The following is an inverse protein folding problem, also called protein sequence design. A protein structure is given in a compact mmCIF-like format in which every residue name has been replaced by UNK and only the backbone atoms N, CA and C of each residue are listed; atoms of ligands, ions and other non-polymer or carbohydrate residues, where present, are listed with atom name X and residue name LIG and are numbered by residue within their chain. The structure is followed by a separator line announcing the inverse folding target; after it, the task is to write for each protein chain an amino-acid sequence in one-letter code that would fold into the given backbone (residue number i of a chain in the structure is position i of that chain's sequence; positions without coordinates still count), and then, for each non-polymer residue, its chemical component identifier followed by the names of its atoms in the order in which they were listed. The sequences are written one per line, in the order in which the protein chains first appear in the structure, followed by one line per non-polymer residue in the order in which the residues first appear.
data_IF_352166467061
#
_entry.id   IF_352166467061
#
_cell.length_a   1.000
_cell.length_b   1.000
_cell.length_c   1.000
_cell.angle_alpha   90.00
_cell.angle_beta   90.00
_cell.angle_gamma   90.00
#
_symmetry.space_group_name_H-M   'P 1'
#
loop_
_entity.id
_entity.type
_entity.pdbx_description
1 polymer ?
#
# COMPACT_ATOMS: atom_id res chain seq x y z
N UNK A 1 -44.65 -20.26 -2.41
CA UNK A 1 -43.48 -20.48 -2.72
C UNK A 1 -42.84 -19.59 -4.07
N UNK A 2 -42.18 -18.30 -3.85
CA UNK A 2 -42.01 -17.82 -4.91
C UNK A 2 -40.51 -17.18 -4.43
N UNK A 3 -39.50 -17.77 -5.43
CA UNK A 3 -37.96 -17.63 -5.21
C UNK A 3 -37.98 -15.58 -5.47
N UNK A 4 -37.05 -16.08 -3.94
CA UNK A 4 -35.58 -14.33 -4.51
C UNK A 4 -34.81 -14.83 -4.55
N UNK A 5 -34.37 -15.18 -6.02
CA UNK A 5 -32.98 -15.23 -6.34
C UNK A 5 -32.96 -14.24 -7.42
N UNK A 6 -31.79 -12.95 -6.92
CA UNK A 6 -31.99 -11.79 -7.77
C UNK A 6 -31.04 -10.57 -7.62
N UNK A 7 -30.11 -10.51 -6.56
CA UNK A 7 -29.47 -9.31 -6.35
C UNK A 7 -28.08 -9.41 -6.16
N UNK A 8 -27.59 -10.78 -6.27
CA UNK A 8 -26.07 -11.23 -5.75
C UNK A 8 -24.97 -10.73 -7.09
N UNK A 9 -25.43 -11.30 -8.51
CA UNK A 9 -24.89 -10.95 -9.58
C UNK A 9 -24.16 -9.65 -9.67
N UNK A 10 -24.68 -8.24 -9.88
CA UNK A 10 -23.00 -7.65 -10.32
C UNK A 10 -22.35 -7.00 -9.46
N UNK A 11 -22.72 -7.15 -8.10
CA UNK A 11 -21.35 -7.01 -6.85
C UNK A 11 -20.08 -8.17 -7.23
N UNK A 12 -20.61 -9.54 -7.68
CA UNK A 12 -18.95 -10.31 -7.84
C UNK A 12 -18.79 -9.77 -8.98
N UNK A 13 -19.33 -9.22 -10.24
CA UNK A 13 -18.80 -8.88 -11.77
C UNK A 13 -17.67 -7.68 -10.96
N UNK A 14 -18.27 -6.72 -10.19
CA UNK A 14 -17.60 -5.47 -9.82
C UNK A 14 -16.41 -6.13 -8.70
N UNK A 15 -16.29 -7.15 -8.23
CA UNK A 15 -14.97 -7.73 -7.66
C UNK A 15 -13.70 -8.14 -8.46
N UNK A 16 -14.65 -8.62 -9.31
CA UNK A 16 -13.99 -9.68 -10.58
C UNK A 16 -12.76 -7.96 -11.64
N UNK A 17 -13.32 -7.31 -11.86
CA UNK A 17 -13.10 -6.48 -12.62
C UNK A 17 -11.96 -4.92 -11.51
N UNK A 18 -12.36 -5.40 -10.44
CA UNK A 18 -11.26 -4.66 -9.32
C UNK A 18 -10.35 -5.23 -8.94
N UNK A 19 -10.35 -6.69 -8.86
CA UNK A 19 -9.08 -7.78 -8.71
C UNK A 19 -8.58 -7.95 -10.20
N UNK A 20 -8.86 -7.78 -11.09
CA UNK A 20 -8.18 -7.78 -12.76
C UNK A 20 -7.33 -6.79 -12.82
N UNK A 21 -8.00 -5.35 -12.47
CA UNK A 21 -6.91 -4.29 -12.45
C UNK A 21 -5.86 -4.24 -11.36
N UNK A 22 -5.93 -4.64 -10.03
CA UNK A 22 -4.88 -4.57 -9.30
C UNK A 22 -3.94 -5.42 -9.34
N UNK A 23 -4.70 -6.79 -10.14
CA UNK A 23 -3.42 -7.64 -10.87
C UNK A 23 -2.23 -7.75 -11.78
N UNK A 24 -3.20 -6.51 -12.95
CA UNK A 24 -2.36 -6.09 -13.81
C UNK A 24 -1.63 -4.66 -13.72
N UNK A 25 -2.21 -4.01 -12.32
CA UNK A 25 -1.10 -3.39 -12.18
C UNK A 25 0.18 -3.81 -11.09
N UNK A 26 0.05 -4.93 -10.67
CA UNK A 26 1.09 -5.89 -9.85
C UNK A 26 2.19 -5.98 -11.19
N UNK A 27 1.39 -6.88 -12.42
CA UNK A 27 2.54 -7.32 -13.08
C UNK A 27 2.93 -6.30 -13.93
N UNK A 28 2.54 -4.74 -14.18
CA UNK A 28 3.55 -4.21 -15.21
C UNK A 28 4.63 -3.37 -14.04
N UNK A 29 4.07 -3.19 -12.23
CA UNK A 29 5.01 -2.97 -11.35
C UNK A 29 6.47 -3.55 -11.46
N UNK A 30 6.23 -5.00 -11.44
CA UNK A 30 7.07 -6.25 -11.46
C UNK A 30 7.90 -6.11 -12.41
N UNK A 31 7.41 -6.12 -13.97
CA UNK A 31 7.90 -5.75 -15.03
C UNK A 31 8.81 -4.08 -15.21
N UNK A 32 8.70 -3.27 -15.00
CA UNK A 32 9.23 -1.96 -14.48
C UNK A 32 10.48 -2.67 -13.66
N UNK A 33 10.67 -3.45 -12.34
CA UNK A 33 11.54 -3.10 -11.44
C UNK A 33 12.45 -4.02 -11.51
N UNK A 34 11.61 -5.13 -12.34
CA UNK A 34 12.65 -6.82 -12.95
C UNK A 34 13.65 -5.95 -13.56
N UNK A 35 13.42 -5.16 -14.47
CA UNK A 35 14.45 -5.15 -15.72
C UNK A 35 15.21 -4.21 -14.67
N UNK A 36 15.85 -3.52 -13.47
CA UNK A 36 16.40 -3.01 -12.85
C UNK A 36 16.88 -3.57 -11.42
N UNK A 37 16.63 -4.96 -11.13
CA UNK A 37 17.15 -5.90 -10.20
C UNK A 37 17.84 -6.88 -10.82
N UNK A 38 19.15 -6.84 -10.83
CA UNK A 38 19.90 -8.38 -11.04
C UNK A 38 20.27 -8.72 -9.34
N UNK A 39 19.17 -9.33 -9.05
CA UNK A 39 20.00 -9.96 -7.91
C UNK A 39 20.92 -10.86 -7.51
N UNK A 40 21.42 -10.63 -6.84
CA UNK A 40 23.06 -10.83 -7.01
C UNK A 40 22.40 -12.34 -6.07
N UNK A 41 22.27 -13.54 -7.00
CA UNK A 41 22.25 -15.12 -6.18
C UNK A 41 23.61 -15.10 -5.19
N UNK A 42 23.54 -14.78 -4.15
CA UNK A 42 24.19 -15.02 -3.34
C UNK A 42 23.79 -16.26 -2.43
N UNK A 43 23.90 -17.66 -3.00
CA UNK A 43 23.53 -18.74 -2.15
C UNK A 43 24.51 -19.00 -0.94
N UNK A 44 24.29 -19.13 0.29
CA UNK A 44 25.22 -19.17 1.36
C UNK A 44 25.14 -20.93 1.53
N UNK A 45 26.46 -21.61 1.67
CA UNK A 45 26.65 -22.76 1.84
C UNK A 45 25.54 -23.16 2.98
N UNK A 46 25.40 -24.49 3.52
CA UNK A 46 24.29 -24.90 4.27
C UNK A 46 25.17 -25.19 5.44
N UNK A 47 26.49 -26.02 5.19
CA UNK A 47 27.05 -26.55 5.67
C UNK A 47 28.57 -26.00 6.34
N UNK A 48 28.82 -24.80 5.61
CA UNK A 48 30.01 -24.51 5.90
C UNK A 48 29.97 -22.81 6.03
N UNK A 49 31.02 -22.65 7.05
CA UNK A 49 30.81 -20.84 7.65
C UNK A 49 31.70 -20.42 6.92
N UNK A 50 32.39 -20.86 5.68
CA UNK A 50 33.64 -20.24 4.28
C UNK A 50 34.32 -21.35 3.76
N UNK A 51 35.17 -20.63 3.03
CA UNK A 51 35.52 -21.51 1.81
C UNK A 51 37.04 -22.71 2.59
N UNK A 52 36.67 -23.95 1.92
CA UNK A 52 37.67 -24.87 2.51
C UNK A 52 38.83 -24.59 2.24
N UNK A 53 39.99 -24.23 3.02
CA UNK A 53 41.19 -24.12 2.74
C UNK A 53 42.49 -25.45 2.61
N UNK A 54 43.33 -25.40 1.70
CA UNK A 54 44.11 -26.18 1.70
C UNK A 54 45.86 -25.57 1.66
N UNK A 55 46.35 -26.40 3.09
CA UNK A 55 47.53 -26.15 2.98
C UNK A 55 48.77 -27.13 2.91
N UNK A 56 49.40 -26.11 2.16
CA UNK A 56 50.96 -27.00 2.17
C UNK A 56 52.30 -26.43 3.17
N UNK A 57 52.52 -27.26 3.70
CA UNK A 57 54.13 -27.01 4.85
C UNK A 57 55.23 -27.76 4.33
N UNK A 58 56.66 -27.34 4.82
CA UNK A 58 57.72 -27.98 4.67
C UNK A 58 58.60 -27.64 5.44
N UNK A 59 59.30 -28.24 6.10
CA UNK A 59 60.25 -27.79 7.19
C UNK A 59 61.08 -29.02 6.88
N UNK A 60 62.47 -28.53 6.95
CA UNK A 60 63.77 -29.05 6.72
C UNK A 60 64.78 -28.80 7.78
N UNK A 61 65.17 -29.92 8.52
CA UNK A 61 66.28 -29.49 9.17
C UNK A 61 67.43 -28.96 8.78
N UNK A 62 67.74 -28.19 9.18
CA UNK A 62 69.27 -26.96 9.34
C UNK A 62 70.63 -27.85 9.61
N UNK A 63 70.55 -28.21 10.11
CA UNK A 63 71.55 -29.14 11.25
C UNK A 63 71.88 -30.72 10.27
N UNK A 64 70.45 -31.28 10.07
CA UNK A 64 70.70 -32.67 9.11
C UNK A 64 70.05 -32.35 8.27
N UNK A 65 70.61 -32.40 6.84
CA UNK A 65 70.23 -32.33 5.63
C UNK A 65 69.03 -33.74 4.77
N UNK A 66 69.18 -34.93 5.98
CA UNK A 66 68.46 -35.87 5.50
C UNK A 66 67.00 -35.75 6.24
N UNK A 67 66.53 -35.07 7.16
CA UNK A 67 65.61 -34.67 7.89
C UNK A 67 64.56 -33.33 7.03
N UNK A 68 63.32 -33.92 7.26
CA UNK A 68 62.01 -33.51 6.35
C UNK A 68 60.91 -33.52 7.03
N UNK A 69 60.27 -32.95 6.71
CA UNK A 69 58.84 -33.02 6.93
C UNK A 69 58.01 -31.86 6.35
N UNK A 70 56.70 -32.99 5.36
CA UNK A 70 55.98 -32.45 4.63
C UNK A 70 54.53 -32.43 4.81
N UNK A 71 54.00 -31.53 5.04
CA UNK A 71 52.21 -31.66 5.23
C UNK A 71 51.27 -31.02 4.36
N UNK A 72 50.42 -31.50 3.73
CA UNK A 72 49.06 -31.25 3.14
C UNK A 72 48.30 -31.73 4.01
N UNK A 73 47.63 -30.14 3.97
CA UNK A 73 46.26 -30.22 4.98
C UNK A 73 45.18 -29.77 4.65
N UNK A 74 43.49 -30.33 4.26
CA UNK A 74 42.56 -29.72 4.17
C UNK A 74 41.71 -29.28 5.03
N UNK A 75 41.14 -27.99 5.51
CA UNK A 75 40.53 -27.77 6.60
C UNK A 75 39.31 -26.63 6.19
N UNK A 76 38.14 -27.63 6.77
CA UNK A 76 36.73 -27.74 6.25
C UNK A 76 35.85 -27.04 7.08
N UNK A 77 35.70 -25.40 7.05
CA UNK A 77 35.35 -25.16 8.24
C UNK A 77 33.46 -25.41 7.94
N UNK A 78 32.90 -26.08 8.99
CA UNK A 78 31.33 -26.35 9.34
C UNK A 78 30.93 -25.32 10.11
N UNK A 79 29.52 -25.19 9.57
CA UNK A 79 28.99 -24.37 10.81
C UNK A 79 28.61 -25.48 11.92
N UNK A 80 28.40 -24.11 13.61
CA UNK A 80 28.21 -25.12 14.52
C UNK A 80 26.35 -25.03 14.37
N UNK A 81 25.84 -26.69 14.70
CA UNK A 81 24.62 -26.77 14.98
C UNK A 81 23.31 -25.45 15.81
N UNK A 82 24.03 -24.86 16.31
CA UNK A 82 23.20 -23.36 16.38
C UNK A 82 23.30 -22.08 15.35
N UNK A 83 24.52 -22.37 15.09
CA UNK A 83 24.13 -21.32 13.63
C UNK A 83 23.80 -22.02 12.26
N UNK A 84 23.75 -23.27 12.42
CA UNK A 84 22.47 -24.05 11.40
C UNK A 84 21.47 -23.63 11.31
N UNK A 85 20.97 -24.09 12.52
CA UNK A 85 18.92 -23.51 13.03
C UNK A 85 19.18 -22.46 12.84
N UNK A 86 19.94 -21.05 13.36
CA UNK A 86 19.81 -19.88 13.16
C UNK A 86 19.44 -19.58 11.29
N UNK A 87 20.24 -20.07 10.75
CA UNK A 87 20.07 -20.15 9.38
C UNK A 87 19.16 -20.59 8.80
N UNK A 88 18.66 -21.36 9.24
CA UNK A 88 17.23 -21.93 8.95
C UNK A 88 15.97 -21.38 9.40
N UNK A 89 16.43 -20.63 10.27
CA UNK A 89 14.56 -19.33 10.73
C UNK A 89 15.33 -18.16 10.41
N UNK A 90 16.25 -17.57 9.66
CA UNK A 90 16.62 -16.36 9.14
C UNK A 90 15.96 -16.74 7.78
N UNK A 91 16.20 -17.88 6.84
CA UNK A 91 15.33 -18.17 6.07
C UNK A 91 14.31 -18.19 5.96
N UNK A 92 13.37 -18.68 6.63
CA UNK A 92 12.14 -18.62 7.04
C UNK A 92 11.61 -17.55 7.34
N UNK A 93 12.31 -16.51 7.89
CA UNK A 93 12.24 -15.12 8.11
C UNK A 93 11.44 -14.22 7.04
N UNK A 94 13.03 -15.03 6.08
CA UNK A 94 13.36 -14.09 4.96
C UNK A 94 11.94 -14.12 4.34
N UNK A 95 11.33 -15.46 3.97
CA UNK A 95 10.34 -16.00 3.11
C UNK A 95 9.62 -15.15 3.22
N UNK A 96 8.85 -15.12 4.96
CA UNK A 96 7.72 -14.08 5.52
C UNK A 96 7.93 -12.84 5.00
N UNK A 97 8.87 -12.29 5.27
CA UNK A 97 8.96 -10.66 5.33
C UNK A 97 9.31 -10.43 3.58
N UNK A 98 9.17 -11.28 2.71
CA UNK A 98 8.92 -11.07 1.33
C UNK A 98 7.37 -11.31 1.07
N UNK A 99 6.82 -12.52 1.82
CA UNK A 99 5.02 -12.33 1.40
C UNK A 99 4.51 -10.96 1.66
N UNK A 100 4.73 -10.57 3.50
CA UNK A 100 4.44 -9.62 3.68
C UNK A 100 4.91 -7.98 2.86
N UNK A 101 5.94 -7.61 2.32
CA UNK A 101 6.38 -6.68 1.41
C UNK A 101 4.97 -6.82 0.40
N UNK A 102 5.24 -8.21 -0.01
CA UNK A 102 4.00 -7.86 -1.55
C UNK A 102 2.91 -8.16 -1.69
N UNK A 103 2.31 -8.23 0.24
CA UNK A 103 1.01 -7.69 0.25
C UNK A 103 1.23 -6.29 0.50
N UNK A 104 2.12 -5.74 1.05
CA UNK A 104 2.24 -4.27 1.06
C UNK A 104 2.82 -3.15 -0.02
N UNK A 105 2.96 -4.10 -1.16
CA UNK A 105 3.17 -3.19 -2.20
C UNK A 105 1.48 -3.44 -3.04
N UNK A 106 1.08 -4.87 -2.74
CA UNK A 106 -0.85 -4.90 -3.56
C UNK A 106 -1.48 -3.88 -2.61
N UNK A 107 -1.38 -3.31 -1.35
CA UNK A 107 -1.99 -2.35 -0.63
C UNK A 107 -1.86 -1.19 -1.44
N UNK A 108 -0.80 -0.80 -1.00
CA UNK A 108 -0.07 0.56 -2.34
C UNK A 108 -0.82 0.68 -3.16
N UNK A 109 -0.61 -0.38 -4.48
CA UNK A 109 -1.51 -0.23 -5.88
C UNK A 109 -2.87 -0.06 -5.56
N UNK A 110 -3.46 -0.93 -4.54
CA UNK A 110 -5.14 -1.27 -4.04
C UNK A 110 -5.73 0.69 -3.67
N UNK A 111 -4.30 0.89 -2.88
CA UNK A 111 -4.82 2.99 -2.61
C UNK A 111 -4.80 3.80 -3.44
N UNK A 112 -3.81 3.50 -4.72
CA UNK A 112 -3.96 4.69 -5.79
C UNK A 112 -4.83 4.20 -6.87
N UNK A 113 -5.59 2.86 -7.16
CA UNK A 113 -6.57 2.30 -7.83
C UNK A 113 -8.28 3.35 -7.51
N UNK A 114 -7.80 2.63 -5.96
CA UNK A 114 -8.83 3.24 -5.04
C UNK A 114 -9.29 4.73 -5.75
N UNK A 115 -8.14 5.45 -5.07
CA UNK A 115 -7.75 7.24 -5.55
C UNK A 115 -8.30 7.41 -6.76
N UNK A 116 -8.00 6.86 -8.01
CA UNK A 116 -8.65 7.00 -9.37
C UNK A 116 -9.70 6.46 -9.74
N UNK A 117 -9.94 5.31 -9.14
CA UNK A 117 -11.39 5.20 -9.81
C UNK A 117 -12.61 6.24 -8.76
N UNK A 118 -12.48 6.55 -7.34
CA UNK A 118 -13.25 7.29 -6.90
C UNK A 118 -13.16 8.57 -7.43
N UNK A 119 -12.16 9.53 -7.56
CA UNK A 119 -12.04 11.10 -7.95
C UNK A 119 -12.69 10.91 -9.41
N UNK A 120 -12.45 9.84 -10.54
CA UNK A 120 -13.14 9.88 -11.85
C UNK A 120 -14.61 9.52 -11.48
N UNK A 121 -15.46 8.82 -10.04
CA UNK A 121 -16.95 8.40 -10.06
C UNK A 121 -17.11 9.98 -9.56
N UNK A 122 -16.27 11.00 -8.50
CA UNK A 122 -16.83 11.84 -7.96
C UNK A 122 -16.91 13.14 -9.63
N UNK A 123 -15.91 13.25 -10.58
CA UNK A 123 -16.03 14.05 -11.63
C UNK A 123 -17.58 13.19 -12.13
N UNK A 124 -17.89 12.45 -12.27
CA UNK A 124 -18.87 11.58 -13.11
C UNK A 124 -19.98 12.09 -12.66
N UNK A 125 -20.30 12.34 -10.82
CA UNK A 125 -21.41 12.80 -10.44
C UNK A 125 -21.68 14.58 -10.79
N UNK A 126 -20.29 15.17 -10.37
CA UNK A 126 -20.23 16.65 -10.82
C UNK A 126 -20.56 16.78 -12.02
N UNK A 127 -20.08 16.33 -13.30
CA UNK A 127 -20.65 16.47 -14.58
C UNK A 127 -21.74 16.39 -14.95
N UNK A 128 -22.75 15.25 -14.13
CA UNK A 128 -24.21 14.65 -14.13
C UNK A 128 -25.12 16.31 -13.71
N UNK A 129 -24.66 16.83 -12.42
CA UNK A 129 -25.27 17.46 -11.77
C UNK A 129 -25.42 19.10 -12.93
N UNK A 130 -24.01 19.18 -13.40
CA UNK A 130 -23.69 20.81 -14.02
C UNK A 130 -24.06 20.76 -15.52
N UNK A 131 -24.51 19.15 -15.66
CA UNK A 131 -25.62 19.30 -17.41
C UNK A 131 -27.05 19.55 -16.36
N UNK A 132 -27.50 18.74 -15.72
CA UNK A 132 -28.62 19.27 -15.36
C UNK A 132 -29.34 21.00 -15.06
N UNK A 133 -28.14 21.60 -14.29
CA UNK A 133 -28.42 22.88 -14.25
C UNK A 133 -27.95 23.80 -15.41
N UNK A 134 -27.32 23.31 -16.53
CA UNK A 134 -27.35 23.72 -17.60
C UNK A 134 -28.38 23.62 -18.49
N UNK A 135 -29.06 22.46 -18.64
CA UNK A 135 -30.53 22.60 -19.10
C UNK A 135 -31.30 22.99 -18.72
N UNK A 136 -31.41 23.44 -17.53
CA UNK A 136 -32.63 24.50 -16.72
C UNK A 136 -32.51 25.50 -17.35
N UNK A 137 -30.61 26.55 -17.27
CA UNK A 137 -30.22 27.36 -17.82
C UNK A 137 -30.98 27.83 -19.53
N UNK A 138 -30.90 26.72 -20.29
CA UNK A 138 -31.25 26.44 -21.38
C UNK A 138 -32.54 26.96 -21.67
N UNK A 139 -33.72 25.99 -21.01
CA UNK A 139 -34.83 26.49 -20.93
C UNK A 139 -35.28 27.89 -20.55
N UNK A 140 -35.05 28.17 -19.60
CA UNK A 140 -34.79 29.83 -18.93
C UNK A 140 -34.85 30.35 -20.10
N UNK A 141 -33.62 30.78 -20.09
CA UNK A 141 -32.85 31.61 -21.55
C UNK A 141 -33.75 31.68 -22.43
N UNK A 142 -34.12 30.54 -22.96
CA UNK A 142 -34.76 30.75 -23.86
C UNK A 142 -36.32 31.50 -23.87
N UNK A 143 -37.25 31.28 -23.10
CA UNK A 143 -38.21 32.10 -22.53
C UNK A 143 -38.08 33.11 -22.10
N UNK A 144 -37.00 33.71 -21.56
CA UNK A 144 -36.65 35.11 -21.29
C UNK A 144 -35.95 35.93 -22.01
N UNK A 145 -35.30 35.53 -23.31
CA UNK A 145 -35.25 35.95 -24.78
C UNK A 145 -36.46 36.18 -25.76
N UNK A 146 -37.51 35.43 -25.35
CA UNK A 146 -38.83 35.85 -26.32
C UNK A 146 -39.57 36.61 -25.82
N UNK A 147 -39.54 36.60 -24.33
CA UNK A 147 -39.93 37.87 -23.33
C UNK A 147 -39.39 39.40 -23.35
N UNK A 148 -38.05 39.19 -23.40
CA UNK A 148 -37.03 40.45 -24.30
C UNK A 148 -37.28 40.93 -25.44
N UNK A 149 -37.34 39.92 -26.32
CA UNK A 149 -37.38 40.24 -27.76
C UNK A 149 -39.33 41.03 -28.10
N UNK A 150 -39.94 40.55 -27.08
CA UNK A 150 -41.26 41.21 -27.74
C UNK A 150 -41.36 42.19 -26.32
N UNK A 151 -40.11 42.81 -25.78
CA UNK A 151 -40.28 44.40 -25.19
C UNK A 151 -40.55 44.12 -23.45
N UNK A 152 -40.93 43.08 -23.02
CA UNK A 152 -41.85 42.86 -21.68
C UNK A 152 -40.79 42.71 -20.87
N UNK A 153 -40.03 42.51 -20.75
CA UNK A 153 -38.51 41.88 -19.93
C UNK A 153 -36.93 42.69 -20.18
N UNK A 154 -36.97 43.21 -18.99
CA UNK A 154 -35.27 44.12 -19.27
C UNK A 154 -34.18 42.92 -20.38
N UNK A 155 -33.19 43.11 -20.53
CA UNK A 155 -32.53 42.62 -21.06
C UNK A 155 -31.08 41.96 -20.29
N UNK A 156 -31.39 43.01 -18.96
CA UNK A 156 -30.49 42.38 -17.59
C UNK A 156 -30.97 40.65 -17.21
N UNK A 157 -32.26 40.30 -17.56
CA UNK A 157 -32.50 39.10 -17.31
C UNK A 157 -31.52 38.08 -17.44
N UNK A 158 -31.79 38.40 -19.61
CA UNK A 158 -31.32 37.48 -20.08
C UNK A 158 -29.43 37.18 -20.14
N UNK A 159 -29.03 38.56 -19.63
CA UNK A 159 -27.71 38.53 -19.77
C UNK A 159 -26.99 37.91 -18.20
N UNK A 160 -27.90 37.82 -16.91
CA UNK A 160 -27.74 37.10 -16.05
C UNK A 160 -27.17 35.60 -16.05
N UNK A 161 -28.61 34.95 -16.93
CA UNK A 161 -28.58 34.00 -17.27
C UNK A 161 -27.17 33.27 -17.92
N UNK A 162 -26.87 34.20 -19.69
CA UNK A 162 -25.85 33.82 -20.02
C UNK A 162 -24.70 33.67 -19.08
N UNK A 163 -23.93 34.72 -18.50
CA UNK A 163 -23.23 34.57 -17.18
C UNK A 163 -22.94 33.05 -16.27
N UNK A 164 -23.70 32.93 -15.57
CA UNK A 164 -24.41 31.33 -15.07
C UNK A 164 -24.11 30.77 -16.04
N UNK A 165 -24.33 30.71 -17.81
CA UNK A 165 -23.65 29.20 -18.15
C UNK A 165 -22.20 29.30 -18.54
N UNK A 166 -21.89 30.63 -18.49
CA UNK A 166 -20.70 30.86 -18.66
C UNK A 166 -19.76 30.20 -17.46
N UNK A 167 -20.34 30.37 -16.45
CA UNK A 167 -19.64 30.11 -14.65
C UNK A 167 -19.77 28.28 -14.97
N UNK A 168 -20.74 27.96 -15.51
CA UNK A 168 -21.05 26.45 -15.96
C UNK A 168 -19.55 25.82 -16.35
N UNK A 169 -19.56 26.56 -17.87
CA UNK A 169 -18.98 25.85 -18.49
C UNK A 169 -17.70 26.03 -18.13
N UNK A 170 -16.81 26.96 -17.58
CA UNK A 170 -15.91 26.93 -16.87
C UNK A 170 -15.48 25.90 -15.46
N UNK A 171 -16.63 25.95 -14.66
CA UNK A 171 -16.83 24.67 -13.73
C UNK A 171 -16.79 23.14 -14.82
N UNK A 172 -17.57 22.77 -15.78
CA UNK A 172 -17.37 21.82 -16.82
C UNK A 172 -15.75 21.82 -17.02
N UNK A 173 -15.36 22.63 -17.19
CA UNK A 173 -14.06 22.20 -17.88
C UNK A 173 -12.30 22.30 -17.05
N UNK A 174 -13.03 22.50 -15.78
CA UNK A 174 -12.00 22.27 -15.09
C UNK A 174 -12.53 20.51 -14.51
N UNK A 175 -13.56 20.08 -14.06
CA UNK A 175 -14.15 18.36 -13.60
C UNK A 175 -13.65 17.50 -14.96
N UNK A 176 -13.28 18.38 -15.93
CA UNK A 176 -13.15 17.63 -16.92
C UNK A 176 -11.40 16.94 -17.23
N UNK A 177 -10.76 18.01 -16.84
CA UNK A 177 -9.47 18.04 -16.65
C UNK A 177 -9.30 17.28 -15.31
N UNK A 178 -10.04 16.90 -14.60
CA UNK A 178 -9.45 16.21 -13.37
C UNK A 178 -9.94 14.83 -13.84
N UNK A 179 -11.33 14.80 -14.40
CA UNK A 179 -11.47 13.12 -15.04
C UNK A 179 -10.77 12.71 -15.73
N UNK A 180 -9.91 13.66 -16.21
CA UNK A 180 -8.81 12.92 -16.96
C UNK A 180 -7.91 12.69 -16.72
N UNK A 181 -6.97 13.49 -15.58
CA UNK A 181 -6.29 12.85 -14.94
C UNK A 181 -6.51 11.78 -14.06
N UNK A 182 -7.47 11.27 -13.82
CA UNK A 182 -7.79 10.30 -12.27
C UNK A 182 -7.67 9.25 -13.49
N UNK A 183 -8.06 9.43 -15.05
CA UNK A 183 -8.26 7.83 -16.09
C UNK A 183 -6.99 8.07 -16.35
N UNK A 184 -6.12 8.63 -16.95
CA UNK A 184 -4.63 9.06 -17.28
C UNK A 184 -4.12 8.02 -15.92
N UNK A 185 -4.39 8.27 -14.46
CA UNK A 185 -3.39 7.58 -13.38
C UNK A 185 -3.78 6.23 -13.60
N UNK A 186 -5.50 5.70 -13.72
CA UNK A 186 -5.79 4.50 -13.71
C UNK A 186 -5.07 3.71 -15.13
N UNK A 187 -5.04 4.17 -15.98
CA UNK A 187 -4.25 4.06 -17.65
C UNK A 187 -2.79 3.33 -17.24
N UNK A 188 -1.94 4.19 -16.50
CA UNK A 188 -0.85 4.03 -16.33
C UNK A 188 -1.20 3.17 -15.06
N UNK A 189 -1.22 2.79 -14.33
CA UNK A 189 -1.17 1.96 -13.16
C UNK A 189 -1.99 0.19 -14.23
N UNK A 190 -3.04 0.36 -14.44
CA UNK A 190 -3.16 -0.85 -15.37
C UNK A 190 -3.17 -1.46 -16.55
N UNK A 191 -2.83 -0.47 -17.46
CA UNK A 191 -2.63 -0.87 -18.89
C UNK A 191 -4.17 -0.64 -19.83
N UNK A 192 -5.17 -0.04 -18.95
CA UNK A 192 -6.54 -0.38 -19.37
C UNK A 192 -6.94 0.84 -19.73
N UNK A 193 -7.82 0.99 -21.04
CA UNK A 193 -8.43 2.85 -21.60
C UNK A 193 -9.67 2.73 -20.63
N UNK A 194 -10.27 1.74 -20.24
CA UNK A 194 -11.52 1.69 -19.52
C UNK A 194 -11.91 1.74 -18.08
N UNK A 195 -12.19 2.67 -17.26
CA UNK A 195 -12.73 2.23 -16.03
C UNK A 195 -13.97 1.31 -15.29
N UNK A 196 -13.73 0.25 -14.59
CA UNK A 196 -14.48 -0.79 -14.20
C UNK A 196 -15.74 0.12 -14.13
N UNK A 197 -17.19 -0.15 -14.67
CA UNK A 197 -18.46 -0.16 -14.69
C UNK A 197 -19.03 0.07 -12.98
N UNK A 198 -18.43 -0.84 -12.47
CA UNK A 198 -18.68 -1.05 -10.90
C UNK A 198 -17.20 -0.58 -10.01
N UNK A 199 -17.35 0.07 -9.03
CA UNK A 199 -16.40 0.37 -8.56
C UNK A 199 -16.52 -0.06 -7.10
N UNK A 200 -17.84 -0.07 -6.57
CA UNK A 200 -18.11 -0.60 -5.20
C UNK A 200 -17.70 -1.66 -4.62
N UNK A 201 -17.02 -1.49 -3.69
CA UNK A 201 -16.67 -2.78 -2.65
C UNK A 201 -17.72 -3.32 -2.08
N UNK A 202 -17.60 -5.04 -1.63
CA UNK A 202 -18.70 -5.68 -1.33
C UNK A 202 -18.46 -5.18 0.16
N UNK A 203 -19.94 -4.20 1.15
CA UNK A 203 -19.72 -4.23 2.62
C UNK A 203 -19.23 -5.77 3.46
N UNK A 204 -17.32 -5.98 3.86
CA UNK A 204 -17.22 -6.58 4.57
C UNK A 204 -17.34 -5.78 6.16
N UNK A 205 -17.94 -6.83 6.81
CA UNK A 205 -17.99 -6.20 8.26
C UNK A 205 -16.31 -5.45 8.42
N UNK A 206 -16.47 -4.28 8.80
CA UNK A 206 -15.72 -3.59 9.46
C UNK A 206 -15.33 -4.15 10.82
N UNK A 207 -14.21 -4.86 10.71
CA UNK A 207 -13.80 -6.23 12.63
C UNK A 207 -13.68 -4.51 13.64
N UNK A 208 -13.59 -5.09 15.06
CA UNK A 208 -13.13 -4.40 15.88
C UNK A 208 -12.07 -3.31 15.69
N UNK A 209 -11.89 -2.21 14.85
CA UNK A 209 -10.75 -1.12 14.79
C UNK A 209 -9.08 -1.98 14.93
N UNK A 210 -9.29 -1.91 16.40
CA UNK A 210 -7.89 -2.31 16.90
C UNK A 210 -7.01 -4.27 16.58
N UNK A 211 -8.40 -4.81 16.55
CA UNK A 211 -7.60 -6.35 16.25
C UNK A 211 -7.73 -6.48 14.99
N UNK A 212 -8.35 -5.67 13.93
CA UNK A 212 -8.12 -5.84 12.55
C UNK A 212 -6.43 -4.99 12.27
N UNK A 213 -6.22 -4.12 13.03
CA UNK A 213 -5.18 -3.19 12.43
C UNK A 213 -4.04 -4.65 12.81
N UNK A 214 -3.95 -5.26 14.12
CA UNK A 214 -2.88 -6.31 13.94
C UNK A 214 -2.60 -7.13 12.92
N UNK A 215 -3.32 -7.11 11.61
CA UNK A 215 -3.23 -7.96 10.56
C UNK A 215 -2.66 -6.96 9.44
N UNK A 216 -2.77 -6.31 9.76
CA UNK A 216 -2.04 -4.95 8.85
C UNK A 216 -0.95 -5.03 7.99
N UNK A 217 -0.86 -5.16 6.72
CA UNK A 217 0.53 -5.84 6.91
C UNK A 217 1.73 -5.22 6.60
N UNK A 218 1.67 -3.63 6.93
CA UNK A 218 2.84 -2.89 7.07
C UNK A 218 3.37 -3.41 8.73
N UNK A 219 1.89 -3.79 9.59
CA UNK A 219 2.37 -4.17 11.08
C UNK A 219 3.03 -5.56 11.02
N UNK A 220 2.33 -6.13 10.39
CA UNK A 220 2.80 -7.78 10.30
C UNK A 220 4.51 -7.54 9.67
N UNK A 221 5.22 -6.39 8.96
CA UNK A 221 6.29 -6.33 7.77
C UNK A 221 7.36 -6.02 9.25
N UNK A 222 6.86 -5.06 9.85
CA UNK A 222 7.37 -4.41 10.81
C UNK A 222 8.00 -5.40 11.83
N UNK A 223 7.27 -5.97 12.67
CA UNK A 223 7.20 -7.02 13.69
C UNK A 223 8.31 -8.07 13.15
N UNK A 224 7.96 -8.79 12.04
CA UNK A 224 9.21 -9.78 11.27
C UNK A 224 10.50 -8.70 11.02
N UNK A 225 10.78 -7.77 10.78
CA UNK A 225 11.38 -7.57 10.49
C UNK A 225 12.32 -6.72 12.09
N UNK A 226 12.14 -6.71 12.99
CA UNK A 226 12.38 -6.77 14.21
C UNK A 226 12.68 -7.64 14.97
N UNK A 227 11.88 -9.16 14.46
CA UNK A 227 12.02 -10.50 14.68
C UNK A 227 13.74 -10.65 14.13
N UNK A 228 13.96 -10.86 12.73
CA UNK A 228 14.95 -11.01 11.92
C UNK A 228 15.84 -10.09 12.55
N UNK A 229 16.04 -9.01 12.80
CA UNK A 229 17.06 -8.01 13.33
C UNK A 229 17.79 -8.95 14.51
N UNK A 230 16.66 -9.12 15.64
CA UNK A 230 17.21 -9.74 16.48
C UNK A 230 17.84 -11.43 16.37
N UNK A 231 17.27 -12.11 15.25
CA UNK A 231 17.63 -13.11 15.29
C UNK A 231 19.34 -13.08 14.64
N UNK A 232 19.54 -11.84 13.68
CA UNK A 232 20.59 -11.72 13.13
C UNK A 232 22.01 -11.17 13.98
N UNK A 233 21.91 -10.76 15.29
CA UNK A 233 22.37 -10.34 16.40
C UNK A 233 23.13 -11.59 16.88
N UNK A 234 22.13 -12.43 17.31
CA UNK A 234 22.00 -13.52 18.07
C UNK A 234 23.16 -14.42 17.72
N UNK A 235 22.74 -14.80 15.90
CA UNK A 235 23.72 -15.14 15.09
C UNK A 235 24.86 -15.07 14.59
N UNK A 236 24.95 -13.37 14.85
CA UNK A 236 26.66 -12.60 14.58
C UNK A 236 27.47 -13.16 16.38
N UNK A 237 26.52 -13.35 17.11
CA UNK A 237 27.30 -13.58 18.35
C UNK A 237 27.58 -15.13 18.18
N UNK A 238 27.19 -16.24 17.78
CA UNK A 238 27.31 -17.16 17.37
C UNK A 238 28.51 -17.58 16.16
N UNK A 239 28.22 -16.35 15.64
CA UNK A 239 29.56 -16.66 14.23
C UNK A 239 30.74 -16.10 14.87
N UNK A 240 30.99 -15.60 16.05
CA UNK A 240 32.17 -15.29 16.63
C UNK A 240 32.99 -15.92 16.85
N UNK A 241 32.20 -17.20 17.33
CA UNK A 241 33.08 -18.29 17.73
C UNK A 241 33.66 -19.19 16.69
N UNK A 242 34.73 -19.40 16.55
CA UNK A 242 35.61 -20.35 15.59
C UNK A 242 34.69 -21.36 15.53
N UNK A 243 34.48 -21.64 13.99
CA UNK A 243 33.79 -22.64 13.43
C UNK A 243 34.46 -24.00 13.93
N UNK A 244 33.32 -24.86 13.33
CA UNK A 244 34.02 -26.43 14.00
C UNK A 244 34.69 -26.96 12.98
N UNK A 245 36.11 -26.93 13.20
CA UNK A 245 36.73 -27.63 11.54
C UNK A 245 37.16 -29.09 11.77
N UNK A 246 37.17 -29.41 10.52
CA UNK A 246 37.62 -30.93 10.15
C UNK A 246 38.51 -31.06 9.42
N UNK A 247 39.70 -31.13 10.18
CA UNK A 247 41.26 -31.37 8.77
C UNK A 247 41.50 -32.71 8.41
N UNK A 248 41.69 -33.02 7.52
CA UNK A 248 42.51 -33.92 7.02
C UNK A 248 43.81 -33.80 6.61
N UNK A 249 44.50 -34.31 7.08
CA UNK A 249 46.10 -34.31 7.04
C UNK A 249 46.63 -35.50 6.58
N UNK A 250 47.69 -35.21 5.55
CA UNK A 250 48.65 -36.28 5.50
C UNK A 250 49.93 -35.84 5.18
N UNK A 251 50.89 -36.34 5.65
CA UNK A 251 52.59 -35.89 6.33
C UNK A 251 53.19 -36.69 6.14
N UNK A 252 54.29 -36.46 5.51
CA UNK A 252 55.29 -37.60 4.88
C UNK A 252 56.66 -36.68 6.23
N UNK A 253 57.42 -37.55 6.96
CA UNK A 253 58.51 -37.37 7.98
C UNK A 253 59.61 -38.54 6.86
N UNK A 254 61.04 -37.36 7.24
CA UNK A 254 62.02 -38.50 6.67
C UNK A 254 62.91 -38.30 7.56
N UNK A 255 63.13 -39.13 8.74
CA UNK A 255 64.52 -39.02 9.78
C UNK A 255 65.48 -39.71 9.66
N UNK A 256 66.75 -39.46 9.51
CA UNK A 256 67.76 -40.23 9.68
C UNK A 256 67.96 -41.44 8.62
N UNK A 257 67.18 -41.36 7.30
CA UNK A 257 67.02 -42.64 6.40
C UNK A 257 65.87 -43.33 6.51
N UNK A 258 65.04 -43.18 6.92
CA UNK A 258 63.69 -43.61 7.80
C UNK A 258 62.87 -42.77 7.36
N UNK A 259 61.81 -43.04 6.26
CA UNK A 259 60.58 -42.76 5.62
C UNK A 259 59.33 -42.71 6.41
N UNK A 260 58.19 -42.27 7.01
CA UNK A 260 57.13 -42.04 7.68
C UNK A 260 56.14 -41.61 7.18
N UNK A 261 55.02 -42.47 6.32
CA UNK A 261 54.02 -41.69 5.72
C UNK A 261 52.66 -41.72 6.71
N UNK A 262 51.71 -40.44 6.88
CA UNK A 262 51.29 -40.71 8.20
C UNK A 262 49.68 -39.88 7.52
N UNK A 263 48.36 -40.54 7.87
CA UNK A 263 47.27 -39.79 7.78
C UNK A 263 46.47 -39.81 8.74
N UNK A 264 46.01 -38.06 9.31
CA UNK A 264 45.44 -37.49 10.33
C UNK A 264 44.04 -37.40 9.82
N UNK A 265 43.10 -37.04 10.96
CA UNK A 265 41.95 -36.62 11.06
C UNK A 265 41.60 -35.57 12.04
N UNK A 266 41.58 -34.52 12.26
CA UNK A 266 41.34 -33.60 13.61
C UNK A 266 39.69 -33.21 13.37
N UNK A 267 39.54 -33.48 14.30
CA UNK A 267 38.36 -32.40 14.36
C UNK A 267 38.52 -31.23 15.88
N UNK A 268 38.13 -29.96 15.62
CA UNK A 268 38.31 -28.66 16.22
C UNK A 268 36.91 -28.43 16.85
N UNK A 269 36.52 -28.34 17.51
CA UNK A 269 35.36 -28.07 18.28
C UNK A 269 35.78 -26.80 19.52
N UNK A 270 35.42 -25.44 18.85
CA UNK A 270 35.57 -24.25 20.32
C UNK A 270 34.80 -24.37 21.46
N UNK A 271 35.45 -24.20 22.37
CA UNK A 271 34.62 -23.99 23.64
C UNK A 271 34.79 -22.76 24.10
N UNK A 272 33.61 -22.06 24.41
CA UNK A 272 33.48 -20.67 24.79
C UNK A 272 33.08 -20.79 25.85
N UNK A 273 33.95 -20.09 27.18
CA UNK A 273 33.53 -20.62 28.78
C UNK A 273 32.99 -18.91 28.56
N UNK A 274 32.09 -18.89 28.47
CA UNK A 274 31.64 -17.22 28.41
C UNK A 274 31.16 -16.62 27.11
N UNK A 275 30.31 -14.91 27.04
CA UNK A 275 30.17 -14.73 26.03
C UNK A 275 31.11 -13.24 26.01
N UNK A 276 31.73 -13.20 25.09
CA UNK A 276 32.63 -12.54 24.65
C UNK A 276 32.08 -11.05 23.68
N UNK A 277 30.80 -10.70 24.65
CA UNK A 277 30.23 -9.09 24.17
C UNK A 277 31.10 -8.17 24.55
N UNK A 278 31.33 -7.29 23.68
CA UNK A 278 32.18 -5.79 24.53
C UNK A 278 31.10 -5.10 24.55
N UNK A 279 31.09 -3.78 26.06
CA UNK A 279 30.47 -3.18 26.28
C UNK A 279 29.52 -2.40 25.41
N UNK A 280 30.56 -2.27 24.06
CA UNK A 280 30.34 -1.56 22.97
C UNK A 280 29.12 -1.64 22.18
N UNK A 281 29.58 -3.31 22.11
CA UNK A 281 28.34 -3.84 20.79
C UNK A 281 27.25 -4.15 21.85
N UNK A 282 27.15 -4.71 22.88
CA UNK A 282 25.78 -4.68 23.61
C UNK A 282 25.28 -2.87 24.27
N UNK A 283 25.66 -1.93 23.79
CA UNK A 283 25.17 -0.65 24.07
C UNK A 283 24.76 -0.55 22.47
N UNK A 284 25.17 -0.54 21.54
CA UNK A 284 24.39 -0.68 20.27
C UNK A 284 23.67 -1.28 19.86
N UNK A 285 23.41 -2.93 19.87
CA UNK A 285 22.18 -3.58 20.41
C UNK A 285 21.23 -3.40 21.29
N UNK A 286 21.57 -2.41 22.14
CA UNK A 286 20.22 -1.70 22.87
C UNK A 286 19.84 -0.82 22.48
N UNK A 287 20.58 0.47 21.40
CA UNK A 287 20.03 1.46 20.94
C UNK A 287 19.69 0.97 19.90
N UNK A 288 19.78 -0.32 18.82
CA UNK A 288 19.28 -0.47 17.95
C UNK A 288 17.89 -0.91 17.97
N UNK A 289 17.79 -1.56 18.74
CA UNK A 289 16.49 -2.05 19.26
C UNK A 289 15.86 -1.11 20.02
N UNK A 290 16.11 -0.16 20.45
CA UNK A 290 14.81 0.80 21.33
C UNK A 290 14.68 1.50 20.00
N UNK A 291 15.47 1.77 19.23
CA UNK A 291 14.94 2.27 17.78
C UNK A 291 13.73 1.85 17.14
N UNK A 292 13.97 0.42 16.52
CA UNK A 292 13.44 -0.65 16.04
C UNK A 292 11.77 -0.70 16.85
N UNK A 293 11.81 -0.39 18.31
CA UNK A 293 10.44 -0.55 19.04
C UNK A 293 10.02 0.71 19.03
N UNK A 294 10.29 2.16 19.06
CA UNK A 294 10.13 3.25 18.88
C UNK A 294 9.16 3.22 17.07
N UNK A 295 10.04 2.70 16.32
CA UNK A 295 9.74 2.48 14.81
C UNK A 295 8.02 1.65 14.59
N UNK A 296 8.27 0.76 15.29
CA UNK A 296 6.91 -0.16 15.64
C UNK A 296 5.47 0.75 16.61
N UNK A 297 6.38 1.26 17.54
CA UNK A 297 4.87 2.00 18.23
C UNK A 297 4.43 3.16 17.30
N UNK A 298 5.23 4.17 16.91
CA UNK A 298 4.91 5.06 16.10
C UNK A 298 4.27 4.86 14.99
N UNK A 299 4.35 3.29 14.05
CA UNK A 299 3.49 3.21 12.77
C UNK A 299 1.91 2.55 13.65
N UNK A 300 2.33 1.73 15.03
CA UNK A 300 0.54 1.47 15.15
C UNK A 300 -0.16 2.38 15.53
N UNK A 301 0.53 3.51 16.20
CA UNK A 301 -0.30 4.93 16.90
C UNK A 301 -0.55 5.41 15.43
N UNK A 302 -0.20 5.74 13.89
CA UNK A 302 -0.41 6.04 13.05
C UNK A 302 -1.47 5.51 12.03
N UNK A 303 -1.36 4.77 12.46
CA UNK A 303 -2.14 3.52 11.68
C UNK A 303 -3.87 3.57 12.61
N UNK A 304 -3.74 3.71 13.63
CA UNK A 304 -4.68 3.90 14.92
C UNK A 304 -5.10 5.32 14.64
N UNK A 305 -4.22 6.34 14.33
CA UNK A 305 -4.89 7.34 13.83
C UNK A 305 -5.51 7.70 12.99
N UNK A 306 -5.16 7.09 11.64
CA UNK A 306 -5.81 7.02 10.62
C UNK A 306 -7.06 6.51 10.40
N UNK A 307 -7.31 5.46 11.44
CA UNK A 307 -8.57 4.41 11.51
C UNK A 307 -9.67 5.06 12.30
N UNK A 308 -9.30 5.92 13.69
CA UNK A 308 -9.95 7.22 14.31
C UNK A 308 -10.33 7.79 13.78
N UNK A 309 -9.54 8.61 12.65
CA UNK A 309 -10.12 9.69 11.34
C UNK A 309 -11.01 9.39 10.76
N UNK A 310 -10.81 8.27 9.77
CA UNK A 310 -11.97 7.81 9.02
C UNK A 310 -13.11 7.32 9.59
N UNK A 311 -13.18 7.07 10.92
CA UNK A 311 -14.32 6.83 11.94
C UNK A 311 -15.37 7.89 12.11
N UNK A 312 -14.44 9.01 12.83
CA UNK A 312 -15.22 10.50 12.56
C UNK A 312 -15.03 10.96 11.31
N UNK A 313 -14.64 10.63 10.40
CA UNK A 313 -15.24 11.23 9.11
C UNK A 313 -16.89 11.04 8.68
N UNK A 314 -16.65 9.20 8.80
CA UNK A 314 -18.18 8.65 8.83
C UNK A 314 -19.05 9.79 9.60
N UNK A 315 -19.29 9.01 11.13
CA UNK A 315 -20.13 9.89 11.50
C UNK A 315 -20.65 11.53 11.28
N UNK A 316 -19.17 12.05 10.46
CA UNK A 316 -19.77 13.62 10.13
C UNK A 316 -20.55 13.72 8.52
N UNK A 317 -20.11 12.84 7.84
CA UNK A 317 -20.47 12.24 6.80
C UNK A 317 -22.13 12.38 6.79
N UNK A 318 -22.27 11.39 7.50
CA UNK A 318 -24.21 10.31 7.91
C UNK A 318 -24.72 11.91 8.53
N UNK A 319 -23.45 12.84 9.20
CA UNK A 319 -24.78 13.44 10.04
C UNK A 319 -24.84 14.86 8.95
N UNK A 320 -24.18 15.12 7.90
CA UNK A 320 -24.37 16.06 7.02
C UNK A 320 -25.25 15.53 5.95
N UNK A 321 -25.09 14.05 5.17
CA UNK A 321 -26.63 13.07 4.66
C UNK A 321 -27.72 14.45 5.52
N UNK A 322 -27.99 13.93 6.45
CA UNK A 322 -29.21 13.33 7.10
C UNK A 322 -29.57 15.04 6.87
N UNK A 323 -28.69 16.06 7.42
CA UNK A 323 -29.03 18.10 7.10
C UNK A 323 -28.93 18.36 5.78
N UNK A 324 -28.25 17.46 4.81
CA UNK A 324 -28.69 18.05 3.26
C UNK A 324 -29.90 17.49 2.97
N UNK A 325 -30.38 16.20 3.39
CA UNK A 325 -31.75 15.54 2.95
C UNK A 325 -32.73 16.75 3.41
N UNK A 326 -32.71 17.17 4.60
CA UNK A 326 -33.35 18.34 5.13
C UNK A 326 -33.94 19.45 4.09
N UNK A 327 -32.46 20.09 4.25
CA UNK A 327 -32.34 21.41 3.35
C UNK A 327 -32.78 21.22 2.17
N UNK A 328 -32.50 19.99 0.88
CA UNK A 328 -32.96 19.98 -0.05
C UNK A 328 -34.81 19.98 -0.11
N UNK A 329 -35.19 19.02 1.16
CA UNK A 329 -36.55 19.18 0.96
C UNK A 329 -37.00 20.15 1.47
N UNK A 330 -36.45 21.34 2.09
CA UNK A 330 -37.23 22.79 2.34
C UNK A 330 -36.81 23.56 1.19
N UNK A 331 -35.22 22.97 0.15
CA UNK A 331 -35.15 24.37 -0.72
C UNK A 331 -36.29 23.67 -1.80
N UNK A 332 -36.59 22.53 -1.88
CA UNK A 332 -37.82 22.49 -2.82
C UNK A 332 -39.34 23.16 -2.52
N UNK A 333 -39.86 23.13 -1.66
CA UNK A 333 -40.82 23.54 -0.80
C UNK A 333 -40.96 24.77 -1.22
N UNK A 334 -39.68 25.63 -1.14
CA UNK A 334 -39.34 27.23 -1.15
C UNK A 334 -39.50 27.55 -2.26
N UNK A 335 -39.24 26.50 -3.55
CA UNK A 335 -39.15 26.83 -4.75
C UNK A 335 -40.26 27.12 -5.58
N UNK A 336 -41.45 25.57 -4.84
CA UNK A 336 -42.70 25.34 -5.22
C UNK A 336 -43.40 26.76 -5.16
N UNK A 337 -43.29 27.18 -4.05
CA UNK A 337 -43.89 28.41 -3.08
C UNK A 337 -43.88 29.76 -3.60
N UNK A 338 -42.34 30.26 -4.30
CA UNK A 338 -42.32 30.89 -4.89
C UNK A 338 -42.55 30.73 -6.49
N UNK A 339 -42.66 29.70 -6.65
CA UNK A 339 -43.08 29.32 -8.57
C UNK A 339 -44.66 30.30 -8.72
N UNK A 340 -45.35 30.20 -7.60
CA UNK A 340 -46.77 30.28 -7.72
C UNK A 340 -47.10 31.82 -7.49
N UNK A 341 -46.23 32.33 -6.90
CA UNK A 341 -46.33 34.07 -6.15
C UNK A 341 -45.42 34.86 -7.30
N UNK A 342 -44.46 34.32 -8.35
CA UNK A 342 -43.89 34.62 -9.21
C UNK A 342 -44.78 34.76 -10.43
N UNK A 343 -45.60 34.36 -10.76
CA UNK A 343 -46.68 34.37 -11.52
C UNK A 343 -47.65 35.29 -11.30
N UNK A 344 -47.58 35.99 -9.97
CA UNK A 344 -48.20 37.07 -9.56
C UNK A 344 -47.98 38.49 -9.35
N UNK A 345 -46.34 38.05 -9.83
CA UNK A 345 -45.75 40.01 -9.55
C UNK A 345 -45.64 40.10 -8.27
N UNK A 346 -45.36 39.33 -7.41
CA UNK A 346 -45.21 39.64 -6.21
C UNK A 346 -43.34 39.25 -5.86
N UNK A 347 -42.90 38.87 -7.19
CA UNK A 347 -41.79 38.32 -6.15
C UNK A 347 -40.30 38.27 -7.42
N UNK A 348 -39.36 39.05 -7.56
CA UNK A 348 -38.67 39.04 -8.65
C UNK A 348 -37.97 37.75 -9.05
N UNK A 349 -37.97 37.68 -10.33
CA UNK A 349 -37.45 36.21 -11.48
C UNK A 349 -36.03 36.38 -10.48
N UNK A 350 -35.51 37.02 -10.57
CA UNK A 350 -33.68 37.00 -9.82
C UNK A 350 -33.72 36.32 -8.38
N UNK A 351 -34.85 36.38 -7.25
CA UNK A 351 -34.69 35.91 -6.57
C UNK A 351 -35.32 34.25 -5.94
N UNK A 352 -36.14 34.37 -7.07
CA UNK A 352 -36.70 32.64 -7.58
C UNK A 352 -35.55 32.41 -8.49
N UNK A 353 -34.82 32.85 -9.48
CA UNK A 353 -33.57 31.90 -9.73
C UNK A 353 -33.04 31.79 -8.81
N UNK A 354 -32.07 32.60 -7.85
CA UNK A 354 -31.12 31.90 -7.09
C UNK A 354 -31.89 30.82 -6.46
N UNK A 355 -32.93 30.70 -5.36
CA UNK A 355 -33.60 29.88 -4.80
C UNK A 355 -33.59 28.63 -6.23
N UNK A 356 -33.92 28.58 -6.79
CA UNK A 356 -33.62 27.69 -7.19
C UNK A 356 -32.87 26.54 -7.96
N UNK A 357 -31.12 27.68 -8.15
CA UNK A 357 -30.19 27.03 -8.55
C UNK A 357 -29.73 26.50 -6.95
N UNK A 358 -30.17 27.49 -5.95
CA UNK A 358 -29.30 26.87 -4.25
C UNK A 358 -29.93 25.33 -4.54
N UNK A 359 -31.12 24.97 -4.47
CA UNK A 359 -31.83 23.88 -4.25
C UNK A 359 -30.87 23.15 -5.30
N UNK A 360 -30.34 23.23 -6.47
CA UNK A 360 -29.92 22.46 -7.31
C UNK A 360 -28.19 22.27 -7.26
N UNK A 361 -27.88 22.69 -6.05
CA UNK A 361 -26.38 22.92 -5.56
C UNK A 361 -26.99 21.74 -4.22
N UNK A 362 -27.52 21.99 -3.49
CA UNK A 362 -28.17 21.28 -2.08
C UNK A 362 -28.35 19.72 -2.87
N UNK A 363 -28.93 19.28 -3.38
CA UNK A 363 -28.69 18.34 -4.99
C UNK A 363 -27.86 17.59 -5.15
N UNK A 364 -27.24 18.45 -5.70
CA UNK A 364 -25.24 18.17 -6.24
C UNK A 364 -24.60 18.09 -4.71
N UNK A 365 -24.69 18.51 -3.66
CA UNK A 365 -24.47 17.98 -2.55
C UNK A 365 -24.77 17.23 -1.67
N UNK A 366 -25.50 16.58 -1.42
CA UNK A 366 -26.40 15.41 -1.36
C UNK A 366 -25.80 14.19 -2.44
N UNK A 367 -25.95 14.47 -3.21
CA UNK A 367 -25.30 13.20 -4.56
C UNK A 367 -24.03 12.74 -4.17
N UNK A 368 -22.93 14.15 -4.07
CA UNK A 368 -21.55 13.99 -3.80
C UNK A 368 -21.59 13.55 -2.13
N UNK A 369 -22.12 14.14 -1.34
CA UNK A 369 -21.99 13.57 0.28
C UNK A 369 -22.04 11.48 0.27
N UNK A 370 -23.26 11.12 -0.99
CA UNK A 370 -23.33 9.68 -1.13
C UNK A 370 -22.21 8.54 -1.35
N UNK A 371 -21.48 9.99 -2.61
CA UNK A 371 -20.12 8.86 -3.02
C UNK A 371 -19.12 9.12 -2.42
N UNK A 372 -18.93 10.49 -1.41
CA UNK A 372 -18.03 10.06 -0.57
C UNK A 372 -18.23 9.24 0.93
N UNK A 373 -19.47 9.05 0.85
CA UNK A 373 -19.29 7.79 2.01
C UNK A 373 -19.34 6.52 1.46
N UNK A 374 -19.41 6.18 0.15
CA UNK A 374 -18.86 5.25 -0.48
C UNK A 374 -17.39 4.92 -0.80
N UNK A 375 -16.69 5.92 -1.23
CA UNK A 375 -15.24 6.06 -0.89
C UNK A 375 -14.73 6.28 0.63
N UNK A 376 -15.73 6.45 1.40
CA UNK A 376 -14.93 6.67 2.07
C UNK A 376 -15.13 5.23 3.09
N UNK A 377 -15.72 4.40 2.74
CA UNK A 377 -15.96 2.39 3.25
C UNK A 377 -14.50 2.10 2.24
N UNK A 378 -14.11 2.59 1.11
CA UNK A 378 -12.94 1.65 0.39
C UNK A 378 -11.54 2.51 1.19
N UNK A 379 -11.93 3.85 1.95
CA UNK A 379 -10.73 4.14 2.41
C UNK A 379 -10.42 3.50 3.55
N UNK A 380 -11.46 3.07 4.56
CA UNK A 380 -11.67 2.16 5.84
C UNK A 380 -10.96 0.98 5.62
N UNK A 381 -11.46 -0.06 4.63
CA UNK A 381 -10.79 -1.14 3.94
C UNK A 381 -8.97 -1.11 3.64
N UNK A 382 -8.55 -0.11 3.43
CA UNK A 382 -7.67 0.00 2.97
C UNK A 382 -6.70 0.44 4.34
N UNK A 383 -6.97 1.41 5.24
CA UNK A 383 -6.58 1.34 6.10
C UNK A 383 -6.53 0.14 7.20
N UNK A 384 -7.41 -0.97 6.99
CA UNK A 384 -7.24 -2.17 7.59
C UNK A 384 -6.88 -2.93 6.78
N UNK A 385 -6.14 -2.61 5.95
CA UNK A 385 -4.89 -3.50 5.02
C UNK A 385 -5.26 -4.44 3.91
N UNK A 386 -6.46 -4.09 3.54
CA UNK A 386 -7.63 -5.10 2.84
C UNK A 386 -7.02 -4.25 1.61
N UNK A 387 -6.68 -5.19 0.38
CA UNK A 387 -6.33 -4.91 -1.18
C UNK A 387 -7.83 -4.91 -1.73
N UNK A 388 -7.66 -4.70 -2.71
CA UNK A 388 -8.86 -4.93 -3.90
C UNK A 388 -8.93 -6.29 -4.47
#
# INVERSE_FOLDING_TARGET
MTSLVGSSFPCLAAEAELSQALSSSQARLTHITSSNTQSANLSSSTWLTGLPSISLSHLGSLDNSNSYEQELSVNLPFKSPALHNSDKQIKQLAERIHQQQTALQGLYLSGLLRQSLWEYRQSEVKLSQLERKQQLLDKLHHQQKQLTDAGELPLANTLLLERESVDIALSRADILQQQAQSLALYQQLTGQDRMPSAIEETDRPLGRGAETLAQHPLWQLLKLQQQQHLLLIQTQHAGERDPWTVSLTAKNTADAGVDDQQLGIAVSVPLTLGSALSQSDLSQWQQANTEQSLNLDRSALELKNQWDQLVRQQTNLVEQQRLLTQALALSRTITEELAKVKDQDQVSYEVWLRRYMEALDTESRLALNRVSLQQLHSQQLQALGISL
#
